data_IF_081958886858
#
_entry.id   IF_081958886858
#
_cell.length_a   1.000
_cell.length_b   1.000
_cell.length_c   1.000
_cell.angle_alpha   90.00
_cell.angle_beta   90.00
_cell.angle_gamma   90.00
#
_symmetry.space_group_name_H-M   'P 1'
#
loop_
_entity.id
_entity.type
_entity.pdbx_description
1 polymer ?
#
# COMPACT_ATOMS: atom_id res chain seq x y z
N UNK A 1 21.68 -14.47 -21.61
CA UNK A 1 20.44 -14.88 -20.58
C UNK A 1 19.50 -13.96 -19.98
N UNK A 2 18.57 -13.51 -20.37
CA UNK A 2 18.08 -12.69 -19.99
C UNK A 2 17.01 -13.02 -19.66
N UNK A 3 16.76 -13.02 -17.90
CA UNK A 3 15.73 -13.26 -16.73
C UNK A 3 15.04 -11.93 -16.29
N UNK A 4 13.81 -12.06 -16.23
CA UNK A 4 13.11 -10.92 -15.69
C UNK A 4 13.30 -9.14 -15.80
N UNK A 5 11.95 -8.82 -16.80
CA UNK A 5 11.48 -7.54 -16.38
C UNK A 5 9.57 -7.93 -16.37
N UNK A 6 9.33 -7.97 -15.69
CA UNK A 6 8.15 -8.02 -15.06
C UNK A 6 7.81 -6.31 -14.67
N UNK A 7 7.23 -5.48 -15.45
CA UNK A 7 6.77 -4.24 -14.94
C UNK A 7 5.37 -4.67 -14.73
N UNK A 8 5.41 -4.09 -13.11
CA UNK A 8 3.53 -4.59 -12.64
C UNK A 8 2.34 -3.46 -13.25
N UNK A 9 2.92 -2.51 -14.40
CA UNK A 9 1.64 -1.86 -14.87
C UNK A 9 1.10 -1.98 -16.33
N UNK A 10 -0.02 -3.24 -15.90
CA UNK A 10 -0.83 -3.38 -16.77
C UNK A 10 -1.72 -4.71 -16.61
N UNK A 11 -2.52 -4.58 -15.97
CA UNK A 11 -3.33 -6.19 -15.83
C UNK A 11 -4.55 -6.31 -15.89
N UNK A 12 -4.99 -5.62 -16.61
CA UNK A 12 -6.33 -5.31 -16.82
C UNK A 12 -6.83 -5.39 -18.32
N UNK A 13 -6.69 -6.36 -19.59
CA UNK A 13 -7.60 -6.84 -20.23
C UNK A 13 -6.36 -7.76 -21.28
N UNK A 14 -6.65 -8.64 -20.71
CA UNK A 14 -6.23 -10.75 -21.42
C UNK A 14 -6.24 -11.35 -20.59
N UNK A 15 -6.93 -13.00 -20.91
CA UNK A 15 -6.51 -13.92 -20.58
C UNK A 15 -5.27 -14.61 -19.90
N UNK A 16 -4.97 -13.95 -18.52
CA UNK A 16 -3.77 -14.34 -17.94
C UNK A 16 -3.60 -16.05 -18.69
N UNK A 17 -2.35 -16.41 -19.01
CA UNK A 17 -1.88 -17.37 -19.43
C UNK A 17 -2.15 -18.71 -17.96
N UNK A 18 -2.29 -20.35 -18.25
CA UNK A 18 -2.35 -20.58 -17.24
C UNK A 18 -0.73 -20.64 -16.33
N UNK A 19 0.73 -20.64 -17.30
CA UNK A 19 1.75 -20.62 -16.46
C UNK A 19 1.37 -19.12 -15.23
N UNK A 20 1.20 -17.65 -15.78
CA UNK A 20 0.77 -17.10 -14.82
C UNK A 20 0.15 -17.08 -13.72
N UNK A 21 -1.25 -17.85 -13.42
CA UNK A 21 -2.01 -17.91 -12.52
C UNK A 21 -1.62 -19.37 -11.69
N UNK A 22 -1.03 -20.17 -12.31
CA UNK A 22 -0.47 -21.36 -11.56
C UNK A 22 0.70 -20.69 -10.89
N UNK A 23 1.40 -19.86 -11.13
CA UNK A 23 2.37 -19.13 -11.07
C UNK A 23 2.23 -18.11 -9.41
N UNK A 24 0.66 -17.26 -9.32
CA UNK A 24 0.19 -16.79 -8.79
C UNK A 24 -0.53 -17.35 -7.04
N UNK A 25 -1.37 -18.68 -7.79
CA UNK A 25 -1.75 -19.33 -6.91
C UNK A 25 -0.61 -19.94 -6.08
N UNK A 26 1.02 -20.61 -6.50
CA UNK A 26 2.00 -21.28 -5.66
C UNK A 26 2.03 -19.75 -4.97
N UNK A 27 2.36 -18.37 -5.31
CA UNK A 27 2.36 -17.39 -4.17
C UNK A 27 1.30 -17.41 -2.88
N UNK A 28 0.24 -17.10 -3.42
CA UNK A 28 -0.91 -17.47 -2.56
C UNK A 28 -0.53 -18.58 -1.43
N UNK A 29 -0.58 -18.95 -1.41
CA UNK A 29 -0.31 -20.62 -0.74
C UNK A 29 1.32 -20.46 -0.21
N UNK A 30 2.26 -20.39 -0.77
CA UNK A 30 3.85 -19.90 -0.04
C UNK A 30 3.87 -18.98 0.93
N UNK A 31 3.06 -17.66 0.69
CA UNK A 31 3.19 -16.56 2.06
C UNK A 31 1.95 -16.67 2.63
N UNK A 32 1.23 -17.99 2.79
CA UNK A 32 -0.27 -17.90 3.80
C UNK A 32 -1.29 -16.92 3.81
N UNK A 33 -1.52 -16.64 2.55
CA UNK A 33 -2.32 -15.38 2.33
C UNK A 33 -3.72 -15.90 2.42
N UNK A 34 -4.20 -17.35 1.79
CA UNK A 34 -5.66 -17.86 2.39
C UNK A 34 -6.00 -17.90 3.72
N UNK A 35 -5.48 -18.06 4.44
CA UNK A 35 -6.09 -18.22 6.02
C UNK A 35 -6.11 -16.00 5.98
N UNK A 36 -5.96 -15.53 5.44
CA UNK A 36 -5.79 -14.16 5.55
C UNK A 36 -7.34 -13.45 5.18
N UNK A 37 -7.27 -14.13 3.76
CA UNK A 37 -8.61 -13.72 3.25
C UNK A 37 -9.99 -14.71 4.05
N UNK A 38 -9.29 -15.85 3.90
CA UNK A 38 -10.82 -16.02 5.14
C UNK A 38 -11.00 -15.43 6.48
N UNK A 39 -10.01 -14.99 7.12
CA UNK A 39 -10.13 -14.17 7.90
C UNK A 39 -10.89 -12.62 7.75
N UNK A 40 -10.70 -12.04 6.46
CA UNK A 40 -10.98 -10.93 6.20
C UNK A 40 -12.38 -11.28 5.96
N UNK A 41 -13.01 -12.24 5.53
CA UNK A 41 -14.18 -12.45 5.06
C UNK A 41 -15.17 -12.64 6.16
N UNK A 42 -14.72 -13.58 6.73
CA UNK A 42 -15.19 -13.90 8.18
C UNK A 42 -15.78 -12.37 8.85
N UNK A 43 -14.40 -11.87 8.86
CA UNK A 43 -14.85 -10.51 9.34
C UNK A 43 -16.19 -9.44 9.19
N UNK A 44 -15.99 -9.11 7.80
CA UNK A 44 -16.97 -8.40 6.88
C UNK A 44 -18.35 -9.26 7.14
N UNK A 45 -18.46 -10.54 6.96
CA UNK A 45 -19.58 -11.23 7.25
C UNK A 45 -20.82 -11.00 8.73
N UNK A 46 -19.47 -10.95 9.56
CA UNK A 46 -19.66 -10.89 10.92
C UNK A 46 -20.62 -9.21 11.26
N UNK A 47 -19.78 -8.24 10.45
CA UNK A 47 -20.02 -7.06 10.81
C UNK A 47 -20.92 -6.26 9.62
N UNK A 48 -21.46 -7.26 8.89
CA UNK A 48 -22.42 -7.24 7.93
C UNK A 48 -22.96 -7.98 7.11
N UNK A 49 -23.79 -9.42 7.22
CA UNK A 49 -23.87 -10.47 6.69
C UNK A 49 -24.36 -10.61 5.48
N UNK A 50 -24.98 -9.34 5.17
CA UNK A 50 -24.93 -9.17 3.47
C UNK A 50 -23.86 -8.42 2.66
N UNK A 51 -22.56 -7.71 3.11
CA UNK A 51 -21.94 -6.81 2.46
C UNK A 51 -21.13 -7.69 1.32
N UNK A 52 -21.11 -8.65 1.11
CA UNK A 52 -20.42 -9.25 -0.44
C UNK A 52 -21.84 -10.21 -1.19
N UNK A 53 -22.98 -9.74 -0.54
CA UNK A 53 -24.10 -10.05 -1.38
C UNK A 53 -25.46 -9.00 -1.79
N UNK A 54 -24.86 -8.09 -1.54
CA UNK A 54 -25.48 -6.95 -1.39
C UNK A 54 -25.97 -6.12 -3.19
N UNK A 55 -26.65 -5.45 -3.88
CA UNK A 55 -26.12 -5.40 -5.37
C UNK A 55 -25.61 -4.23 -5.31
N UNK A 56 -24.47 -4.33 -5.82
CA UNK A 56 -23.46 -3.57 -6.01
C UNK A 56 -22.44 -2.94 -4.96
N UNK A 57 -22.15 -3.67 -3.97
CA UNK A 57 -21.48 -3.53 -2.36
C UNK A 57 -20.25 -2.43 -3.00
N UNK A 58 -19.96 -1.49 -2.00
CA UNK A 58 -18.94 -0.43 -1.58
C UNK A 58 -18.09 -0.76 -0.50
N UNK A 59 -17.51 -1.75 -0.75
CA UNK A 59 -16.50 -1.98 0.59
C UNK A 59 -15.05 -1.40 0.42
N UNK A 60 -15.00 -1.05 1.48
CA UNK A 60 -13.08 -0.97 1.57
C UNK A 60 -12.57 -1.50 2.64
N UNK A 61 -11.06 -2.33 2.18
CA UNK A 61 -10.36 -3.27 3.02
C UNK A 61 -9.38 -1.87 3.17
N UNK A 62 -8.85 -1.88 4.77
CA UNK A 62 -7.71 -0.65 4.70
C UNK A 62 -6.54 -1.49 5.20
N UNK A 63 -5.38 -1.27 4.63
CA UNK A 63 -3.96 -2.23 4.80
C UNK A 63 -3.02 -0.98 4.95
N UNK A 64 -2.74 -1.00 6.62
CA UNK A 64 -1.38 -0.57 7.01
C UNK A 64 -0.40 -1.23 7.37
N UNK A 65 0.43 -0.58 7.91
CA UNK A 65 1.84 -1.29 8.25
C UNK A 65 2.96 -0.61 7.87
N UNK A 66 4.28 -0.44 8.07
CA UNK A 66 5.65 -0.12 7.69
C UNK A 66 5.66 0.02 6.68
N UNK A 67 6.97 0.97 6.51
CA UNK A 67 7.39 1.09 5.12
C UNK A 67 8.39 0.06 4.80
N UNK A 68 8.27 -0.43 3.92
CA UNK A 68 8.75 -1.79 3.38
C UNK A 68 8.58 -3.35 3.90
N UNK A 69 7.35 -2.92 4.75
CA UNK A 69 6.73 -4.40 4.85
C UNK A 69 6.46 -5.00 3.82
N UNK A 70 5.94 -4.55 3.07
CA UNK A 70 5.80 -5.13 1.69
C UNK A 70 3.73 -5.21 1.33
N UNK A 71 3.08 -3.81 1.77
CA UNK A 71 2.01 -3.68 2.10
C UNK A 71 1.45 -4.36 0.75
N UNK A 72 1.55 -3.44 -1.00
CA UNK A 72 1.57 -3.76 -2.19
C UNK A 72 1.47 -4.78 -2.54
N UNK A 73 2.20 -5.99 -2.38
CA UNK A 73 2.76 -7.63 -2.83
C UNK A 73 1.69 -8.07 -1.64
N UNK A 74 1.60 -8.29 -1.01
CA UNK A 74 0.66 -8.43 0.17
C UNK A 74 -1.15 -7.90 -0.29
N UNK A 75 -0.91 -6.87 -0.40
CA UNK A 75 -2.42 -6.22 -0.73
C UNK A 75 -3.09 -6.85 -2.87
N UNK A 76 -1.84 -6.89 -3.34
CA UNK A 76 -1.95 -7.28 -4.86
C UNK A 76 -2.75 -8.91 -4.45
N UNK A 77 -1.47 -10.05 -3.86
CA UNK A 77 -2.20 -11.29 -3.17
C UNK A 77 -3.38 -11.69 -2.44
N UNK A 78 -3.82 -10.96 -2.14
CA UNK A 78 -4.97 -10.81 -0.64
C UNK A 78 -6.15 -10.35 -1.96
N UNK A 79 -5.98 -9.68 -3.11
CA UNK A 79 -6.86 -9.21 -4.26
C UNK A 79 -6.86 -10.15 -4.96
N UNK A 80 -6.20 -11.04 -5.10
CA UNK A 80 -6.37 -12.53 -6.19
C UNK A 80 -6.64 -13.63 -5.24
N UNK A 81 -6.76 -13.82 -4.10
CA UNK A 81 -7.09 -14.73 -3.18
C UNK A 81 -8.87 -14.43 -3.27
N UNK A 82 -9.34 -13.12 -2.93
CA UNK A 82 -10.32 -12.70 -2.95
C UNK A 82 -10.92 -12.77 -4.15
N UNK A 83 -10.23 -12.18 -5.50
CA UNK A 83 -11.40 -12.51 -6.32
C UNK A 83 -11.91 -13.80 -6.63
N UNK A 84 -10.54 -15.02 -6.66
CA UNK A 84 -11.63 -16.69 -6.80
C UNK A 84 -12.56 -16.83 -5.96
N UNK A 85 -12.61 -15.98 -4.65
CA UNK A 85 -13.78 -16.57 -3.84
C UNK A 85 -15.01 -15.86 -4.61
N UNK A 86 -14.74 -14.42 -5.16
CA UNK A 86 -15.83 -13.46 -5.12
C UNK A 86 -15.67 -12.96 -6.76
N UNK A 87 -15.66 -13.65 -7.49
CA UNK A 87 -15.30 -13.29 -8.66
C UNK A 87 -16.05 -12.41 -9.54
N UNK A 88 -17.33 -12.02 -8.79
CA UNK A 88 -18.30 -10.92 -9.49
C UNK A 88 -18.28 -9.50 -9.56
N UNK A 89 -16.98 -9.89 -7.71
CA UNK A 89 -16.79 -8.27 -7.03
C UNK A 89 -15.81 -7.97 -7.60
N UNK A 90 -15.66 -6.61 -8.74
CA UNK A 90 -14.21 -6.17 -9.00
C UNK A 90 -13.40 -5.40 -7.93
N UNK A 91 -12.65 -5.56 -8.18
CA UNK A 91 -11.37 -5.29 -6.44
C UNK A 91 -10.51 -4.20 -7.46
N UNK A 92 -10.13 -3.03 -6.99
CA UNK A 92 -8.66 -2.18 -6.84
C UNK A 92 -8.06 -2.04 -6.22
N UNK A 93 -6.73 -2.34 -6.17
CA UNK A 93 -5.74 -1.56 -4.64
C UNK A 93 -5.45 -0.03 -5.30
N UNK A 94 -5.55 0.62 -4.30
CA UNK A 94 -4.98 2.37 -4.45
C UNK A 94 -4.07 2.35 -3.29
N UNK A 95 -3.37 2.74 -3.44
CA UNK A 95 -2.15 3.48 -2.60
C UNK A 95 -2.45 4.53 -2.44
N UNK A 96 -2.59 5.11 -0.66
CA UNK A 96 -2.58 6.34 -0.49
C UNK A 96 -1.29 7.45 -0.93
N UNK A 97 0.08 6.90 -1.39
CA UNK A 97 0.85 7.85 -1.61
C UNK A 97 0.80 8.52 -3.17
N UNK A 98 -0.93 7.90 -3.46
CA UNK A 98 -0.99 8.27 -5.31
C UNK A 98 -2.10 9.98 -4.32
N UNK A 99 -1.69 9.81 -3.02
CA UNK A 99 -2.53 11.47 -3.13
C UNK A 99 -1.13 12.26 -2.19
N UNK A 100 -0.30 11.89 -2.22
CA UNK A 100 1.17 12.85 -1.82
C UNK A 100 1.48 14.09 -2.67
N UNK A 101 1.46 15.12 -2.48
CA UNK A 101 1.51 16.59 -3.08
C UNK A 101 2.67 16.29 -3.87
N UNK A 102 2.45 16.86 -5.04
CA UNK A 102 3.74 16.68 -5.97
C UNK A 102 4.97 17.72 -5.38
N UNK A 103 5.75 17.30 -6.16
CA UNK A 103 7.22 17.25 -5.62
C UNK A 103 7.58 18.92 -5.62
N UNK A 104 7.12 19.58 -6.71
CA UNK A 104 7.13 20.89 -7.21
C UNK A 104 6.22 21.55 -6.20
N UNK A 105 5.23 21.09 -5.13
CA UNK A 105 4.08 21.93 -4.41
C UNK A 105 4.84 21.97 -2.98
N UNK A 106 6.07 20.50 -2.64
CA UNK A 106 6.45 19.97 -1.70
C UNK A 106 7.78 21.00 -1.41
N UNK A 107 8.24 21.08 -2.53
CA UNK A 107 8.99 22.38 -2.64
C UNK A 107 8.94 23.43 -2.05
N UNK A 108 7.70 24.47 -3.04
CA UNK A 108 7.16 25.24 -2.42
C UNK A 108 7.31 25.46 -1.37
N UNK A 109 6.32 24.40 -0.51
CA UNK A 109 6.12 24.94 1.09
C UNK A 109 6.83 24.09 2.17
N UNK A 110 8.39 23.19 1.25
CA UNK A 110 9.50 23.32 2.36
C UNK A 110 8.94 21.98 2.95
N UNK A 111 8.91 20.95 2.49
CA UNK A 111 8.18 19.93 2.68
C UNK A 111 8.72 18.38 2.11
N UNK A 112 9.48 18.98 1.46
CA UNK A 112 9.92 17.72 0.39
C UNK A 112 10.77 16.79 1.16
N UNK A 113 11.78 17.13 2.57
CA UNK A 113 12.05 16.73 4.35
C UNK A 113 11.06 15.67 4.70
N UNK A 114 9.65 16.17 4.46
CA UNK A 114 8.30 15.65 5.34
C UNK A 114 7.81 15.07 4.41
N UNK A 115 8.01 14.09 3.37
CA UNK A 115 7.17 13.25 2.17
C UNK A 115 7.53 12.06 3.17
N UNK A 116 5.72 11.73 3.05
CA UNK A 116 5.25 10.39 3.81
C UNK A 116 4.72 10.64 5.31
N UNK A 117 5.25 12.02 5.65
CA UNK A 117 4.28 12.38 6.85
C UNK A 117 2.89 13.15 6.63
N UNK A 118 1.98 13.53 7.29
CA UNK A 118 0.75 13.90 6.73
C UNK A 118 0.85 15.35 6.49
N UNK A 119 1.53 15.91 6.80
CA UNK A 119 1.52 17.26 6.20
C UNK A 119 2.09 17.34 4.34
N UNK A 120 2.43 16.00 4.18
CA UNK A 120 3.11 16.33 2.67
C UNK A 120 1.46 15.46 1.84
N UNK A 121 0.68 14.51 2.20
CA UNK A 121 -0.81 14.82 1.69
C UNK A 121 -1.69 15.71 1.51
N UNK A 122 -2.08 15.25 0.07
CA UNK A 122 -3.37 16.25 -0.02
C UNK A 122 -4.66 15.23 0.32
N UNK A 123 -4.62 15.63 1.57
CA UNK A 123 -5.95 14.68 2.58
C UNK A 123 -7.29 14.93 2.20
N UNK A 124 -7.27 16.26 1.85
CA UNK A 124 -8.76 16.26 1.72
C UNK A 124 -9.09 15.71 0.13
N UNK A 125 -8.64 15.96 -0.72
CA UNK A 125 -8.69 14.92 -2.28
C UNK A 125 -8.61 13.44 -1.64
N UNK A 126 -7.97 12.77 -1.07
CA UNK A 126 -8.19 11.57 -0.64
C UNK A 126 -9.39 11.38 0.24
N UNK A 127 -9.75 12.04 0.95
CA UNK A 127 -10.99 11.85 1.55
C UNK A 127 -12.23 11.55 0.74
N UNK A 128 -12.44 12.95 -0.54
CA UNK A 128 -13.10 13.28 -1.40
C UNK A 128 -13.40 11.94 -2.51
N UNK A 129 -12.00 11.36 -3.04
CA UNK A 129 -11.60 10.29 -3.29
C UNK A 129 -12.60 8.72 -2.76
N UNK A 130 -12.81 8.65 -1.56
CA UNK A 130 -13.12 7.55 -1.16
C UNK A 130 -15.07 7.92 -0.47
N UNK A 131 -15.09 9.03 -0.16
CA UNK A 131 -16.44 9.53 -0.54
C UNK A 131 -17.19 9.16 -1.51
N UNK A 132 -16.45 9.32 -2.97
CA UNK A 132 -17.08 9.34 -4.01
C UNK A 132 -17.55 8.21 -4.38
N UNK A 133 -16.67 7.04 -4.28
CA UNK A 133 -16.16 5.32 -3.90
C UNK A 133 -17.35 5.27 -2.96
N UNK A 134 -17.63 5.40 -1.94
CA UNK A 134 -19.08 5.32 -1.03
C UNK A 134 -20.18 5.59 -1.71
N UNK A 135 -20.70 6.62 -2.15
CA UNK A 135 -21.76 6.98 -2.89
C UNK A 135 -22.02 6.37 -4.32
N UNK A 136 -21.25 5.51 -4.99
CA UNK A 136 -21.25 4.57 -6.26
C UNK A 136 -20.89 5.84 -7.42
N UNK A 137 -20.15 6.48 -7.23
CA UNK A 137 -19.65 7.17 -8.32
C UNK A 137 -18.75 6.50 -9.12
N UNK A 138 -18.99 6.39 -10.75
CA UNK A 138 -17.79 5.48 -11.47
C UNK A 138 -16.38 6.37 -12.27
N UNK A 139 -16.14 5.76 -12.74
CA UNK A 139 -15.07 6.92 -13.36
C UNK A 139 -14.02 7.80 -12.33
N UNK A 140 -13.66 7.63 -11.44
CA UNK A 140 -13.23 8.35 -10.11
C UNK A 140 -11.55 8.31 -10.40
N UNK A 141 -11.29 9.47 -10.80
CA UNK A 141 -9.85 10.14 -11.44
C UNK A 141 -9.18 10.45 -9.80
N UNK A 142 -7.89 9.50 -9.94
CA UNK A 142 -7.04 9.55 -8.59
C UNK A 142 -5.48 9.72 -9.64
N UNK A 143 -4.67 10.58 -8.59
CA UNK A 143 -3.08 10.77 -8.89
C UNK A 143 -2.58 9.04 -9.32
N UNK A 144 -1.20 8.81 -9.91
CA UNK A 144 -0.27 7.56 -9.88
C UNK A 144 0.81 8.35 -9.49
N UNK A 145 1.33 7.90 -7.86
CA UNK A 145 2.57 7.93 -7.60
C UNK A 145 3.57 6.69 -8.17
N UNK A 146 4.73 7.52 -9.03
CA UNK A 146 5.84 6.70 -9.71
C UNK A 146 7.04 6.63 -8.35
N UNK A 147 7.46 5.53 -7.96
CA UNK A 147 8.77 5.52 -7.10
C UNK A 147 9.78 5.53 -7.71
N UNK A 148 9.82 5.23 -9.10
CA UNK A 148 10.55 5.43 -9.94
C UNK A 148 10.97 6.72 -10.61
N UNK A 149 10.47 7.82 -10.27
CA UNK A 149 10.20 9.15 -10.90
C UNK A 149 10.43 9.76 -8.68
N UNK A 150 10.28 9.31 -7.94
CA UNK A 150 9.77 9.40 -6.74
C UNK A 150 9.16 10.77 -6.95
N UNK A 151 7.87 10.83 -7.75
CA UNK A 151 6.96 12.13 -8.10
C UNK A 151 5.70 11.68 -8.17
N UNK A 152 4.57 12.10 -8.40
CA UNK A 152 3.22 12.22 -9.10
C UNK A 152 3.16 12.27 -10.55
N UNK A 153 2.93 11.18 -11.32
CA UNK A 153 2.93 10.88 -12.81
C UNK A 153 1.81 11.72 -13.34
N UNK A 154 2.69 12.33 -14.73
CA UNK A 154 1.37 12.76 -15.50
C UNK A 154 0.17 12.67 -16.14
N UNK A 155 -0.24 11.14 -15.41
CA UNK A 155 -1.04 10.37 -15.81
C UNK A 155 -1.66 9.74 -15.10
N UNK A 156 -3.25 10.42 -14.63
CA UNK A 156 -3.96 9.67 -13.50
C UNK A 156 -3.88 8.61 -14.02
N UNK A 157 -4.86 8.25 -12.99
CA UNK A 157 -5.61 6.41 -12.98
C UNK A 157 -6.93 7.17 -12.43
N UNK A 158 -8.08 5.71 -13.13
CA UNK A 158 -9.86 6.02 -12.67
C UNK A 158 -9.91 5.05 -11.79
N UNK A 159 -10.85 4.31 -10.61
CA UNK A 159 -11.22 4.02 -10.20
C UNK A 159 -12.60 3.41 -10.88
N UNK A 160 -12.59 2.13 -11.74
CA UNK A 160 -13.96 1.78 -12.64
C UNK A 160 -14.76 0.62 -12.10
N UNK A 161 -15.70 0.81 -12.01
CA UNK A 161 -16.85 -0.62 -11.85
C UNK A 161 -16.53 -0.90 -10.32
N UNK A 162 -15.98 -0.76 -9.69
CA UNK A 162 -15.52 -1.26 -8.22
C UNK A 162 -16.21 -1.62 -7.31
N UNK A 163 -16.25 -2.61 -6.36
CA UNK A 163 -17.02 -3.23 -5.45
C UNK A 163 -16.38 -3.13 -4.31
N UNK A 164 -14.90 -3.51 -4.40
CA UNK A 164 -14.19 -3.21 -3.14
C UNK A 164 -12.88 -2.78 -3.44
N UNK A 165 -12.78 -1.57 -2.70
CA UNK A 165 -11.93 -0.54 -2.94
C UNK A 165 -10.37 -1.42 -1.82
N UNK A 166 -9.23 -1.54 -2.17
CA UNK A 166 -8.35 -1.99 -1.64
C UNK A 166 -7.27 -0.80 -1.08
N UNK A 167 -7.56 -0.45 0.30
CA UNK A 167 -6.75 1.18 0.34
C UNK A 167 -5.85 0.72 1.05
N UNK A 168 -4.52 0.88 0.50
CA UNK A 168 -3.03 0.48 1.09
C UNK A 168 -2.20 2.03 1.74
N UNK A 169 -1.83 1.93 3.08
CA UNK A 169 -0.67 3.37 3.24
C UNK A 169 -0.55 2.97 4.86
N UNK A 170 0.45 4.09 4.62
CA UNK A 170 1.39 4.15 6.18
C UNK A 170 -0.08 4.66 6.81
N UNK A 171 -1.08 5.53 6.86
CA UNK A 171 -1.73 6.51 7.75
C UNK A 171 -2.87 5.80 7.24
N UNK A 172 -3.67 4.94 6.56
CA UNK A 172 -5.17 3.87 6.31
C UNK A 172 -5.46 4.27 8.24
N UNK A 173 -4.91 4.23 8.75
CA UNK A 173 -5.65 3.80 10.12
C UNK A 173 -4.62 4.70 11.39
N UNK A 174 -4.19 5.62 10.93
CA UNK A 174 -3.68 6.73 11.64
C UNK A 174 -4.95 7.77 11.83
N UNK A 175 -4.78 8.25 13.09
CA UNK A 175 -5.62 9.13 13.71
C UNK A 175 -5.31 10.54 13.75
N UNK A 176 -3.88 10.59 13.74
CA UNK A 176 -3.03 12.09 13.75
C UNK A 176 -2.55 11.87 12.31
N UNK A 177 -3.06 11.61 11.62
CA UNK A 177 -2.71 12.40 9.98
C UNK A 177 -3.76 12.95 9.25
N UNK A 178 -4.48 13.62 10.02
CA UNK A 178 -5.62 14.49 9.49
C UNK A 178 -4.61 16.05 9.87
N UNK A 179 -3.81 16.51 8.97
CA UNK A 179 -3.39 17.84 9.09
C UNK A 179 -3.57 18.68 9.78
N UNK A 180 -3.04 19.51 10.73
CA UNK A 180 -4.00 20.27 12.14
C UNK A 180 -4.76 21.97 10.85
N UNK A 181 -4.27 21.95 9.74
CA UNK A 181 -5.11 22.88 9.37
C UNK A 181 -5.93 22.49 7.89
N UNK A 182 -6.43 20.98 7.90
CA UNK A 182 -7.23 20.51 6.74
C UNK A 182 -8.70 21.25 7.01
N UNK A 183 -9.52 21.21 6.44
CA UNK A 183 -11.14 21.85 6.33
C UNK A 183 -12.10 20.24 6.05
N UNK A 184 -11.19 18.92 5.96
CA UNK A 184 -11.80 18.08 6.30
C UNK A 184 -11.64 17.34 7.60
N UNK A 185 -12.59 17.43 8.32
CA UNK A 185 -11.92 16.25 9.86
C UNK A 185 -12.65 14.88 9.98
N UNK A 186 -12.90 14.19 8.50
CA UNK A 186 -13.38 13.27 8.40
C UNK A 186 -11.89 12.37 8.49
N UNK A 187 -12.28 10.81 9.19
CA UNK A 187 -10.67 9.86 9.43
C UNK A 187 -11.16 8.93 8.27
N UNK A 188 -10.41 8.67 7.14
CA UNK A 188 -9.90 7.11 6.67
C UNK A 188 -10.91 6.10 7.48
N UNK A 189 -10.45 6.11 8.41
CA UNK A 189 -11.12 5.09 9.40
C UNK A 189 -12.37 4.76 9.33
N UNK A 190 -13.02 5.99 9.05
CA UNK A 190 -14.74 5.97 9.63
C UNK A 190 -15.51 5.54 8.00
N UNK A 191 -15.00 5.50 7.17
CA UNK A 191 -15.29 4.34 5.95
C UNK A 191 -14.52 3.26 5.97
N UNK A 192 -13.79 2.42 6.42
CA UNK A 192 -13.23 0.96 6.62
C UNK A 192 -14.58 0.07 7.20
N UNK A 193 -14.76 -0.64 5.71
CA UNK A 193 -15.28 -1.59 6.53
C UNK A 193 -14.86 -3.04 7.10
N UNK A 194 -13.07 -2.98 6.68
CA UNK A 194 -12.10 -3.89 7.52
C UNK A 194 -11.18 -3.68 7.25
N UNK A 195 -9.76 -3.54 8.29
CA UNK A 195 -8.67 -3.00 8.51
C UNK A 195 -8.06 -4.02 8.63
N UNK A 196 -6.88 -3.50 7.84
CA UNK A 196 -5.44 -4.81 8.80
C UNK A 196 -4.13 -4.15 8.78
N UNK A 197 -3.44 -4.68 9.68
CA UNK A 197 -2.31 -4.08 10.30
C UNK A 197 -1.59 -5.45 9.74
N UNK A 198 -0.33 -4.89 8.89
CA UNK A 198 0.71 -5.74 8.33
C UNK A 198 2.10 -5.68 9.63
N UNK A 199 2.41 -6.23 10.62
CA UNK A 199 3.47 -6.39 11.63
C UNK A 199 4.30 -7.67 11.34
N UNK A 200 5.55 -6.94 11.31
CA UNK A 200 7.10 -7.56 11.30
C UNK A 200 8.14 -7.11 12.84
N UNK A 201 9.08 -7.76 12.48
CA UNK A 201 10.16 -7.20 13.55
C UNK A 201 11.22 -6.15 12.95
N UNK A 202 11.48 -5.39 13.27
CA UNK A 202 12.06 -4.30 12.85
C UNK A 202 13.52 -4.63 12.29
N UNK A 203 14.10 -5.65 13.08
CA UNK A 203 15.35 -6.22 11.73
C UNK A 203 15.08 -6.67 10.38
N UNK A 204 13.58 -7.61 10.33
CA UNK A 204 13.16 -7.63 9.08
C UNK A 204 12.84 -6.42 8.79
N UNK A 205 11.97 -5.27 8.85
CA UNK A 205 11.34 -4.22 8.05
C UNK A 205 13.07 -3.33 7.67
N UNK A 206 13.61 -3.23 8.23
CA UNK A 206 14.76 -2.66 8.42
C UNK A 206 15.64 -3.83 7.20
N UNK A 207 15.88 -4.96 6.98
CA UNK A 207 16.33 -5.92 6.02
C UNK A 207 15.90 -5.48 4.79
N UNK A 208 14.26 -5.89 4.95
CA UNK A 208 13.18 -5.40 3.41
C UNK A 208 13.62 -4.28 2.68
N UNK A 209 13.66 -2.64 4.13
CA UNK A 209 14.06 -1.65 3.26
C UNK A 209 15.71 -1.56 2.71
N UNK A 210 16.89 -2.12 3.30
CA UNK A 210 18.22 -2.31 2.47
C UNK A 210 18.05 -3.28 1.00
N UNK A 211 17.11 -4.04 0.80
CA UNK A 211 16.98 -5.08 -0.11
C UNK A 211 16.36 -3.79 -1.47
N UNK A 212 15.02 -3.26 -0.85
CA UNK A 212 14.54 -3.04 -1.38
C UNK A 212 15.50 -1.45 -2.56
N UNK A 213 15.65 -0.87 -1.23
CA UNK A 213 16.43 0.33 -1.81
C UNK A 213 17.77 0.16 -2.33
N UNK A 214 18.46 -0.93 -2.56
CA UNK A 214 19.66 -1.37 -3.49
C UNK A 214 18.73 -1.90 -4.64
N UNK A 215 17.90 -3.02 -4.84
CA UNK A 215 16.89 -2.86 -5.80
C UNK A 215 16.77 -1.70 -6.87
N UNK A 216 16.39 -0.70 -5.65
CA UNK A 216 16.19 0.85 -6.68
C UNK A 216 17.15 1.09 -7.38
N UNK A 217 18.31 0.95 -6.96
CA UNK A 217 19.53 1.45 -7.02
C UNK A 217 20.08 1.18 -8.72
N UNK A 218 20.41 -0.28 -8.58
CA UNK A 218 20.53 -1.63 -9.90
C UNK A 218 19.35 -1.15 -10.67
N UNK A 219 18.44 -1.13 -10.77
CA UNK A 219 16.97 -0.27 -11.58
C UNK A 219 17.78 0.80 -12.41
N UNK A 220 18.14 1.55 -10.94
CA UNK A 220 18.16 3.02 -11.63
C UNK A 220 19.72 3.42 -13.11
N UNK A 221 20.23 1.94 -12.59
CA UNK A 221 21.69 1.74 -14.02
C UNK A 221 20.98 1.35 -15.56
N UNK A 222 20.01 1.09 -15.24
CA UNK A 222 19.02 0.88 -16.94
C UNK A 222 18.71 2.25 -17.01
N UNK A 223 18.25 3.27 -16.64
CA UNK A 223 18.16 4.61 -17.08
C UNK A 223 17.93 5.70 -15.94
N UNK A 224 19.40 5.96 -15.88
CA UNK A 224 19.96 7.04 -14.69
C UNK A 224 19.03 8.20 -15.07
N UNK A 225 18.66 8.81 -16.20
CA UNK A 225 18.52 10.19 -16.08
C UNK A 225 16.83 10.17 -15.33
N UNK A 226 16.37 9.41 -15.89
CA UNK A 226 14.65 9.07 -15.75
C UNK A 226 14.34 8.89 -13.60
N UNK A 227 15.42 8.63 -12.72
CA UNK A 227 15.75 7.97 -11.65
C UNK A 227 15.98 8.89 -10.23
N UNK A 228 15.21 9.04 -9.69
CA UNK A 228 15.59 9.82 -8.40
C UNK A 228 16.43 9.11 -7.56
N UNK A 229 16.97 7.95 -7.98
CA UNK A 229 18.24 7.06 -7.24
C UNK A 229 19.49 7.31 -8.16
N UNK A 230 19.54 7.88 -9.27
CA UNK A 230 20.96 7.87 -10.22
C UNK A 230 22.01 8.30 -9.32
N UNK A 231 22.35 9.56 -8.07
CA UNK A 231 23.13 9.81 -7.78
C UNK A 231 24.04 9.05 -6.85
N UNK A 232 23.40 7.83 -6.42
CA UNK A 232 23.48 6.81 -5.53
C UNK A 232 24.29 5.71 -6.35
N UNK A 233 24.09 5.61 -7.39
CA UNK A 233 25.00 4.80 -8.78
C UNK A 233 26.36 5.10 -8.21
N UNK A 234 27.08 5.74 -8.40
CA UNK A 234 28.16 6.04 -8.01
C UNK A 234 28.64 5.86 -6.87
N UNK A 235 27.97 5.52 -5.99
CA UNK A 235 28.21 5.61 -4.26
C UNK A 235 28.84 4.64 -4.07
N UNK A 236 30.07 4.50 -3.29
CA UNK A 236 30.36 2.98 -2.81
C UNK A 236 29.84 2.38 -1.51
N UNK A 237 30.09 0.68 -1.36
CA UNK A 237 28.81 0.17 -1.01
C UNK A 237 28.70 0.95 0.90
N UNK A 238 29.98 0.92 1.21
CA UNK A 238 29.82 1.92 2.49
C UNK A 238 29.04 3.11 2.50
N UNK A 239 29.17 4.27 1.59
CA UNK A 239 28.49 5.02 1.79
C UNK A 239 27.14 4.54 1.65
N UNK A 240 27.12 3.75 0.64
CA UNK A 240 25.26 3.50 0.76
C UNK A 240 24.73 2.80 2.26
N UNK A 241 25.54 1.83 2.32
CA UNK A 241 25.29 1.62 3.70
C UNK A 241 24.99 2.67 4.89
N UNK A 242 25.47 3.42 5.34
CA UNK A 242 25.19 4.48 5.83
C UNK A 242 24.28 5.91 5.71
N UNK A 243 23.83 5.63 4.13
CA UNK A 243 22.93 6.49 4.08
C UNK A 243 21.75 5.69 3.88
N UNK A 244 21.39 4.55 4.15
CA UNK A 244 20.82 3.52 4.05
C UNK A 244 20.35 3.94 5.94
N UNK A 245 21.52 3.01 6.45
CA UNK A 245 21.05 3.48 8.24
C UNK A 245 20.18 4.59 8.82
N UNK A 246 21.22 5.86 8.13
CA UNK A 246 21.19 7.11 8.64
C UNK A 246 19.16 7.47 8.07
N UNK A 247 18.82 6.91 6.74
CA UNK A 247 17.59 7.36 5.74
C UNK A 247 16.76 6.63 6.65
N UNK A 248 17.04 5.18 7.52
CA UNK A 248 15.82 4.34 8.29
C UNK A 248 15.99 5.17 9.46
N UNK A 249 16.62 5.46 10.14
CA UNK A 249 17.03 5.95 11.76
C UNK A 249 15.98 7.14 11.66
N UNK A 250 16.44 7.89 11.15
CA UNK A 250 15.98 9.33 11.59
C UNK A 250 14.66 9.69 10.17
N UNK A 251 14.47 8.86 9.76
CA UNK A 251 13.05 9.39 8.98
C UNK A 251 12.00 7.90 8.86
N UNK A 252 12.52 6.98 8.65
CA UNK A 252 11.34 5.41 8.55
C UNK A 252 10.97 5.25 9.99
N UNK A 253 12.08 4.66 10.04
CA UNK A 253 12.15 4.23 11.86
C UNK A 253 11.10 5.45 12.82
N UNK A 254 11.53 6.41 12.91
CA UNK A 254 10.88 7.87 13.70
C UNK A 254 9.43 8.13 13.01
N UNK A 255 9.05 7.98 11.79
CA UNK A 255 7.76 7.57 11.20
C UNK A 255 7.21 6.60 11.91
N UNK A 256 7.63 5.23 11.99
CA UNK A 256 6.77 3.80 12.25
C UNK A 256 6.30 4.42 13.81
N UNK A 257 7.93 4.32 14.52
CA UNK A 257 7.15 4.17 16.27
C UNK A 257 5.95 5.37 16.41
N UNK A 258 6.52 6.67 15.82
CA UNK A 258 5.85 7.78 16.01
C UNK A 258 4.16 7.69 15.57
N UNK A 259 4.35 7.39 14.66
CA UNK A 259 2.82 7.84 13.27
C UNK A 259 1.98 6.20 13.36
N UNK A 260 3.14 5.44 12.79
CA UNK A 260 2.26 4.18 11.97
C UNK A 260 1.91 2.39 13.14
N UNK A 261 2.97 2.51 13.97
CA UNK A 261 2.54 1.08 14.95
C UNK A 261 1.55 1.79 16.10
N UNK A 262 1.56 2.82 16.48
CA UNK A 262 0.83 3.26 17.29
C UNK A 262 -1.15 3.01 16.65
N UNK A 263 -1.01 3.00 15.44
CA UNK A 263 -2.21 2.95 14.93
C UNK A 263 -2.82 1.72 14.43
N UNK A 264 -1.96 0.60 14.90
CA UNK A 264 -1.86 -0.83 15.09
C UNK A 264 -3.46 -1.11 15.99
N UNK A 265 -3.64 -0.49 16.82
CA UNK A 265 -4.71 -0.56 17.82
C UNK A 265 -5.65 -0.16 17.00
N UNK A 266 -6.16 0.07 15.98
CA UNK A 266 -7.51 0.74 15.09
C UNK A 266 -7.40 -0.73 14.23
N UNK A 267 -6.70 -1.33 13.98
CA UNK A 267 -6.68 -2.74 13.33
C UNK A 267 -7.83 -3.98 13.99
N UNK A 268 -8.68 -4.16 12.92
CA UNK A 268 -9.59 -5.57 13.04
C UNK A 268 -8.86 -6.72 12.98
N UNK A 269 -7.90 -6.90 11.97
CA UNK A 269 -6.68 -8.29 11.84
C UNK A 269 -5.28 -7.51 12.01
N UNK A 270 -4.54 -8.30 12.76
CA UNK A 270 -2.94 -8.04 12.66
C UNK A 270 -2.59 -9.01 11.91
N UNK A 271 -1.73 -9.39 11.28
CA UNK A 271 -1.12 -9.84 10.01
C UNK A 271 0.31 -10.24 10.33
N UNK A 272 0.94 -10.88 11.30
CA UNK A 272 1.97 -11.59 11.46
C UNK A 272 3.25 -11.81 10.20
N UNK A 273 4.18 -11.36 9.86
CA UNK A 273 5.52 -11.99 8.91
C UNK A 273 6.69 -12.32 9.27
N UNK A 274 7.23 -13.81 8.89
CA UNK A 274 8.49 -13.77 9.08
C UNK A 274 9.52 -13.07 7.95
N UNK A 275 10.70 -13.56 8.28
CA UNK A 275 11.76 -12.45 7.80
C UNK A 275 11.79 -13.15 6.34
N UNK A 276 11.24 -14.49 5.65
CA UNK A 276 10.97 -14.77 4.10
C UNK A 276 9.25 -13.71 3.60
N UNK A 277 8.91 -12.80 4.59
CA UNK A 277 7.76 -12.14 3.74
C UNK A 277 6.35 -13.35 3.99
N UNK A 278 6.66 -14.57 4.67
CA UNK A 278 5.30 -15.29 5.01
C UNK A 278 4.51 -14.97 5.86
N UNK A 279 2.77 -15.15 5.91
CA UNK A 279 2.44 -14.82 7.12
C UNK A 279 2.67 -16.26 8.17
N UNK A 280 2.97 -15.93 9.64
CA UNK A 280 3.43 -16.56 10.37
C UNK A 280 1.55 -16.66 11.61
N UNK A 281 1.95 -15.74 11.53
CA UNK A 281 -0.28 -15.85 12.03
C UNK A 281 -0.95 -14.23 12.18
N UNK A 282 -1.98 -14.87 12.29
CA UNK A 282 -3.32 -13.43 12.29
C UNK A 282 -4.20 -13.47 13.77
N UNK A 283 -3.80 -12.38 14.36
CA UNK A 283 -4.84 -12.00 15.47
C UNK A 283 -5.82 -11.36 15.26
N UNK A 284 -7.04 -11.16 15.67
CA UNK A 284 -8.30 -10.83 15.40
C UNK A 284 -8.33 -9.96 16.37
N UNK A 285 -8.64 -8.59 16.77
CA UNK A 285 -8.86 -8.00 18.21
C UNK A 285 -9.97 -8.41 18.41
N UNK A 286 -10.42 -8.74 19.62
CA UNK A 286 -11.76 -9.41 19.67
C UNK A 286 -12.44 -8.44 20.69
N UNK A 287 -13.93 -8.10 20.27
CA UNK A 287 -14.74 -6.94 20.36
C UNK A 287 -14.70 -6.82 22.44
#
# INVERSE_FOLDING_TARGET
MNKSKHNYETLYSSPESEEIISTKNMLINCYGIEPVADAVIDSLLRKNNSALTEPNPKIIIGISGSVSVGKSTFTDLLSLSLNRRYPQLNKQVVSTDNFIYPTRILKERNLLSQKGFPVSYDYPKLIQFIEDFKHGKNNIAYPLYSHKLYDISDSPQFLTDCNILMLEGINVLSDSFIPENSPVTANIRDFLDISLFIEASENDLFYWYKNRFMSLIEDAKTNPEESAFKKMIHMTQDELNNLMHSLWKNINYKNFIQYIQPSMIHADLIVNKARNHSVTSIRRKLP
#
